data_IF_201594451396
#
_entry.id   IF_201594451396
#
_cell.length_a   1.000
_cell.length_b   1.000
_cell.length_c   1.000
_cell.angle_alpha   90.00
_cell.angle_beta   90.00
_cell.angle_gamma   90.00
#
_symmetry.space_group_name_H-M   'P 1'
#
loop_
_entity.id
_entity.type
_entity.pdbx_description
1 polymer ?
#
# COMPACT_ATOMS: atom_id res chain seq x y z
N UNK A 1 -17.55 -10.19 -0.98
CA UNK A 1 -18.81 -10.85 -0.87
C UNK A 1 -18.20 -12.19 -0.76
N UNK A 2 -17.70 -12.61 0.28
CA UNK A 2 -17.73 -14.40 0.33
C UNK A 2 -18.95 -15.06 1.04
N UNK A 3 -19.59 -15.85 0.16
CA UNK A 3 -20.99 -16.47 0.50
C UNK A 3 -20.30 -17.56 1.39
N UNK A 4 -20.88 -17.78 2.29
CA UNK A 4 -21.49 -18.89 2.79
C UNK A 4 -22.05 -19.68 3.38
N UNK A 5 -22.46 -20.73 3.01
CA UNK A 5 -23.93 -21.57 3.15
C UNK A 5 -23.73 -22.27 4.29
N UNK A 6 -24.13 -22.33 5.42
CA UNK A 6 -23.71 -23.39 6.37
C UNK A 6 -25.25 -23.74 6.46
N UNK A 7 -25.49 -25.37 5.62
CA UNK A 7 -26.29 -26.23 5.49
C UNK A 7 -26.03 -27.25 6.91
N UNK A 8 -26.75 -27.37 8.39
CA UNK A 8 -26.06 -27.90 9.11
C UNK A 8 -27.47 -29.47 9.36
N UNK A 9 -27.63 -30.71 9.46
CA UNK A 9 -28.31 -32.04 9.07
C UNK A 9 -29.35 -31.66 10.41
N UNK A 10 -30.34 -31.91 9.79
CA UNK A 10 -31.93 -32.19 10.51
C UNK A 10 -33.10 -31.40 11.55
N UNK A 11 -33.67 -31.54 10.63
CA UNK A 11 -34.82 -30.84 10.66
C UNK A 11 -35.43 -29.10 10.88
N UNK A 12 -36.24 -28.56 10.26
CA UNK A 12 -36.51 -27.52 9.69
C UNK A 12 -35.63 -26.53 8.75
N UNK A 13 -36.01 -26.73 7.58
CA UNK A 13 -35.11 -25.61 6.49
C UNK A 13 -35.22 -24.62 6.71
N UNK A 14 -34.42 -23.14 7.70
CA UNK A 14 -35.04 -21.78 7.27
C UNK A 14 -33.06 -21.27 7.37
N UNK A 15 -33.02 -21.37 5.70
CA UNK A 15 -31.84 -20.68 5.56
C UNK A 15 -31.95 -19.21 5.65
N UNK A 16 -31.43 -18.85 6.58
CA UNK A 16 -31.40 -17.17 7.48
C UNK A 16 -30.18 -17.08 6.94
N UNK A 17 -30.31 -15.52 5.75
CA UNK A 17 -29.27 -15.27 5.42
C UNK A 17 -28.74 -13.87 5.94
N UNK A 18 -27.82 -14.54 7.01
CA UNK A 18 -27.49 -13.56 8.13
C UNK A 18 -26.02 -13.03 7.66
N UNK A 19 -26.81 -11.44 7.17
CA UNK A 19 -26.02 -10.22 7.03
C UNK A 19 -24.82 -9.89 7.74
N UNK A 20 -23.77 -10.54 7.72
CA UNK A 20 -22.45 -9.95 8.85
C UNK A 20 -22.12 -8.89 7.56
N UNK A 21 -22.41 -7.63 8.36
CA UNK A 21 -21.80 -6.47 7.75
C UNK A 21 -20.61 -6.02 8.50
N UNK A 22 -19.11 -7.40 7.81
CA UNK A 22 -17.97 -6.95 8.70
C UNK A 22 -17.90 -5.55 8.51
N UNK A 23 -18.03 -4.94 9.34
CA UNK A 23 -17.31 -3.20 9.17
C UNK A 23 -15.99 -3.21 8.67
N UNK A 24 -15.60 -2.69 8.03
CA UNK A 24 -14.63 -2.61 6.69
C UNK A 24 -13.68 -2.00 7.85
N UNK A 25 -12.77 -3.03 8.93
CA UNK A 25 -11.26 -1.94 9.69
C UNK A 25 -10.80 -1.41 7.81
N UNK A 26 -10.51 -0.28 8.34
CA UNK A 26 -10.02 0.74 7.03
C UNK A 26 -9.07 0.21 6.69
N UNK A 27 -8.88 0.10 5.01
CA UNK A 27 -8.59 -0.29 4.03
C UNK A 27 -7.55 0.71 3.52
N UNK A 28 -6.11 -0.15 3.10
CA UNK A 28 -4.88 0.60 2.05
C UNK A 28 -5.27 -0.07 0.39
N UNK A 29 -4.87 1.11 -0.29
CA UNK A 29 -5.19 0.14 -1.16
C UNK A 29 -4.44 1.14 -2.06
N UNK A 30 -3.49 0.49 -3.51
CA UNK A 30 -2.70 1.19 -4.46
C UNK A 30 -2.97 1.28 -6.14
N UNK A 31 -2.47 1.34 -6.67
CA UNK A 31 -2.94 1.39 -8.00
C UNK A 31 -1.72 2.05 -9.17
N UNK A 32 -1.71 1.83 -10.08
CA UNK A 32 -1.93 0.59 -10.65
C UNK A 32 -1.02 -0.79 -9.54
N UNK A 33 -1.91 -2.02 -10.11
CA UNK A 33 -1.42 -3.52 -9.30
C UNK A 33 -0.28 -3.49 -10.27
N UNK A 34 -0.23 -3.42 -11.56
CA UNK A 34 1.11 -4.24 -12.56
C UNK A 34 0.89 -2.52 -12.90
N UNK A 35 2.05 -2.28 -13.45
CA UNK A 35 2.32 -1.25 -14.48
C UNK A 35 3.74 -1.47 -15.77
N UNK A 36 3.37 -1.65 -16.40
CA UNK A 36 4.85 -1.57 -17.56
C UNK A 36 5.05 -0.33 -18.27
N UNK A 37 6.21 -0.15 -18.05
CA UNK A 37 6.75 1.36 -18.69
C UNK A 37 8.02 1.30 -19.43
N UNK A 38 8.33 1.48 -20.49
CA UNK A 38 10.11 2.10 -21.26
C UNK A 38 10.96 2.25 -20.52
N UNK A 39 11.98 2.07 -20.50
CA UNK A 39 13.08 2.70 -20.13
C UNK A 39 13.17 4.20 -20.59
N UNK A 40 13.75 5.15 -19.34
CA UNK A 40 13.55 6.73 -19.84
C UNK A 40 12.05 7.15 -19.54
N UNK A 41 10.83 6.56 -19.51
CA UNK A 41 9.47 6.96 -19.03
C UNK A 41 10.00 7.37 -18.01
N UNK A 42 8.81 8.14 -16.89
CA UNK A 42 8.38 8.16 -15.70
C UNK A 42 7.64 7.08 -15.33
N UNK A 43 7.22 6.85 -14.04
CA UNK A 43 6.55 5.88 -13.42
C UNK A 43 6.05 6.53 -12.49
N UNK A 44 4.19 6.03 -12.05
CA UNK A 44 3.81 6.66 -11.20
C UNK A 44 2.97 5.51 -10.07
N UNK A 45 3.13 5.48 -8.62
CA UNK A 45 2.20 4.80 -8.30
C UNK A 45 1.25 5.15 -7.03
N UNK A 46 0.05 5.24 -6.90
CA UNK A 46 -0.99 5.75 -5.90
C UNK A 46 -1.24 5.11 -4.82
N UNK A 47 -1.21 5.34 -3.67
CA UNK A 47 -1.43 4.73 -2.61
C UNK A 47 -2.34 5.46 -1.26
N UNK A 48 -4.19 4.98 -1.34
CA UNK A 48 -4.79 5.34 -0.28
C UNK A 48 -5.57 4.50 0.61
N UNK A 49 -6.24 5.70 1.63
CA UNK A 49 -6.38 4.91 2.79
C UNK A 49 -7.21 6.06 3.64
N UNK A 50 -8.36 4.74 4.09
CA UNK A 50 -9.49 5.43 4.97
C UNK A 50 -9.83 4.82 6.44
N UNK A 51 -8.23 5.12 6.47
CA UNK A 51 -7.96 4.99 8.21
C UNK A 51 -7.89 6.51 8.92
N UNK A 52 -8.74 6.61 9.32
CA UNK A 52 -8.85 8.50 10.28
C UNK A 52 -7.57 8.69 11.20
N UNK A 53 -7.49 8.04 11.77
CA UNK A 53 -5.93 8.00 12.75
C UNK A 53 -4.78 8.43 11.79
N UNK A 54 -4.78 7.30 10.82
CA UNK A 54 -3.18 7.75 9.96
C UNK A 54 -2.86 8.84 9.55
N UNK A 55 -1.68 9.31 9.73
CA UNK A 55 -1.39 10.51 9.02
C UNK A 55 0.11 10.37 8.32
N UNK A 56 0.68 9.20 8.25
CA UNK A 56 1.61 9.12 7.17
C UNK A 56 1.34 7.84 6.24
N UNK A 57 2.17 7.82 4.56
CA UNK A 57 2.28 7.00 3.68
C UNK A 57 4.01 6.74 3.69
N UNK A 58 4.12 5.68 3.57
CA UNK A 58 5.85 5.06 3.57
C UNK A 58 5.60 4.24 2.07
N UNK A 59 6.98 4.60 0.86
CA UNK A 59 7.07 3.65 -0.24
C UNK A 59 8.52 2.99 0.17
N UNK A 60 8.16 1.89 0.12
CA UNK A 60 9.39 0.93 0.51
C UNK A 60 9.59 -0.07 -1.85
N UNK A 61 10.72 -0.26 -1.74
CA UNK A 61 10.95 -1.44 -2.55
C UNK A 61 11.45 -2.43 -1.99
N UNK A 62 10.82 -3.33 -3.18
CA UNK A 62 11.77 -4.40 -2.62
C UNK A 62 12.39 -5.25 -4.36
N UNK A 63 13.48 -5.58 -4.07
CA UNK A 63 14.07 -6.40 -5.36
C UNK A 63 14.19 -7.86 -5.30
N UNK A 64 14.25 -8.28 -6.24
CA UNK A 64 14.05 -9.84 -6.57
C UNK A 64 15.41 -10.39 -6.36
N UNK A 65 16.10 -9.73 -5.68
CA UNK A 65 17.72 -10.17 -5.31
C UNK A 65 17.58 -10.03 -3.76
N UNK A 66 17.56 -8.77 -3.35
CA UNK A 66 17.30 -8.31 -1.66
C UNK A 66 16.11 -8.67 -1.47
N UNK A 67 15.75 -9.64 -0.61
CA UNK A 67 14.31 -9.81 -0.08
C UNK A 67 13.94 -8.87 1.03
N UNK A 68 14.99 -8.04 1.34
CA UNK A 68 14.91 -7.16 2.22
C UNK A 68 13.96 -5.49 2.13
N UNK A 69 12.75 -5.26 2.65
CA UNK A 69 12.54 -3.92 2.08
C UNK A 69 13.61 -2.36 2.30
N UNK A 70 13.69 -2.05 1.07
CA UNK A 70 14.46 -0.22 1.00
C UNK A 70 13.17 0.96 1.31
N UNK A 71 13.59 1.34 2.23
CA UNK A 71 12.37 2.58 2.29
C UNK A 71 13.03 3.83 1.40
N UNK A 72 11.92 4.41 0.46
CA UNK A 72 12.59 5.35 -0.49
C UNK A 72 11.94 6.57 0.08
N UNK A 73 11.27 6.38 1.10
CA UNK A 73 10.79 7.88 1.70
C UNK A 73 9.18 7.58 2.25
N UNK A 74 9.05 9.57 2.47
CA UNK A 74 7.06 9.03 3.43
C UNK A 74 6.59 10.78 3.32
N UNK A 75 5.59 10.52 3.23
CA UNK A 75 4.28 11.37 3.60
C UNK A 75 3.94 11.62 4.23
N UNK A 76 4.51 12.48 5.42
CA UNK A 76 3.78 13.41 7.00
C UNK A 76 2.61 14.37 6.56
N UNK A 77 0.83 14.18 6.69
CA UNK A 77 0.28 14.91 6.07
C UNK A 77 0.71 15.61 4.88
N UNK A 78 1.26 17.11 4.56
CA UNK A 78 1.57 17.17 3.14
C UNK A 78 2.87 17.96 3.41
N UNK A 79 3.98 17.16 3.78
CA UNK A 79 5.33 17.07 4.21
C UNK A 79 5.86 15.97 3.46
N UNK A 80 7.27 16.51 2.85
CA UNK A 80 7.34 15.16 2.05
C UNK A 80 8.77 14.60 2.07
N UNK A 81 9.32 13.56 2.73
CA UNK A 81 10.42 13.36 3.08
C UNK A 81 11.31 11.85 2.31
N UNK A 82 11.60 12.60 0.92
CA UNK A 82 12.59 11.18 0.06
C UNK A 82 13.78 11.29 0.59
N UNK A 83 14.33 9.80 0.99
CA UNK A 83 15.73 9.18 1.46
C UNK A 83 16.89 10.11 0.54
N UNK A 84 17.68 10.14 1.44
CA UNK A 84 18.95 10.92 0.60
C UNK A 84 19.07 10.36 -0.70
N UNK A 85 19.47 8.99 -0.98
CA UNK A 85 20.02 7.82 -2.00
C UNK A 85 18.69 7.98 -2.86
N UNK A 86 17.50 8.51 -3.13
CA UNK A 86 16.51 8.28 -3.84
C UNK A 86 16.08 9.96 -3.90
N UNK A 87 15.97 11.00 -3.41
CA UNK A 87 15.89 12.27 -3.76
C UNK A 87 16.10 12.92 -5.10
N UNK A 88 16.96 12.30 -5.80
CA UNK A 88 17.37 12.72 -7.39
C UNK A 88 15.74 12.24 -7.82
N UNK A 89 15.61 10.68 -7.72
CA UNK A 89 15.07 9.53 -8.46
C UNK A 89 14.12 9.30 -8.45
N UNK A 90 13.12 10.13 -6.96
CA UNK A 90 11.68 10.34 -6.80
C UNK A 90 11.43 11.63 -6.15
N UNK A 91 9.79 11.60 -6.67
CA UNK A 91 9.02 12.50 -5.97
C UNK A 91 8.06 12.15 -5.35
N UNK A 92 7.63 12.51 -4.33
CA UNK A 92 6.60 12.45 -3.88
C UNK A 92 5.23 13.37 -3.29
N UNK A 93 4.23 12.97 -3.76
CA UNK A 93 3.19 13.89 -3.74
C UNK A 93 1.79 13.26 -2.74
N UNK A 94 0.99 14.30 -2.41
CA UNK A 94 -0.21 14.12 -1.93
C UNK A 94 -0.58 14.85 -0.08
N UNK A 95 -1.33 13.59 0.23
CA UNK A 95 -1.83 14.03 1.85
C UNK A 95 -1.48 12.81 2.44
N UNK A 96 -0.63 12.55 3.09
CA UNK A 96 -0.49 11.29 4.33
C UNK A 96 -1.83 11.09 5.23
N UNK A 97 -2.35 11.53 5.06
CA UNK A 97 -3.59 11.38 5.89
C UNK A 97 -5.39 10.50 4.71
N UNK A 98 -4.92 10.65 3.51
CA UNK A 98 -5.55 10.45 2.59
C UNK A 98 -5.13 9.41 1.52
N UNK A 99 -3.70 9.71 1.10
CA UNK A 99 -3.22 9.63 -0.29
C UNK A 99 -2.18 10.26 -0.46
N UNK A 100 -1.28 9.13 -1.15
CA UNK A 100 0.24 9.62 -1.85
C UNK A 100 0.76 8.91 -3.20
N UNK A 101 1.43 10.14 -3.42
CA UNK A 101 2.23 9.16 -4.94
C UNK A 101 3.53 9.00 -4.83
N UNK A 102 3.72 7.90 -5.80
CA UNK A 102 5.44 7.90 -5.64
C UNK A 102 5.54 7.56 -7.50
N UNK A 103 6.05 8.66 -7.23
CA UNK A 103 6.88 8.91 -8.73
C UNK A 103 8.11 8.79 -9.24
N UNK A 104 8.90 7.59 -10.30
CA UNK A 104 10.06 7.19 -10.39
C UNK A 104 10.23 8.04 -11.65
N UNK A 105 11.23 8.68 -11.86
CA UNK A 105 11.81 9.27 -13.03
C UNK A 105 12.83 8.87 -13.61
N UNK A 106 12.79 8.79 -14.98
CA UNK A 106 13.88 8.45 -15.73
C UNK A 106 14.00 6.87 -15.87
N UNK A 107 13.14 5.88 -15.97
CA UNK A 107 13.50 4.66 -15.38
C UNK A 107 14.35 4.18 -15.96
N UNK A 108 14.67 3.13 -15.33
CA UNK A 108 16.20 1.98 -15.60
C UNK A 108 15.70 0.27 -15.58
N UNK A 109 16.59 -0.47 -15.86
CA UNK A 109 16.07 -1.93 -15.93
C UNK A 109 16.09 -2.21 -14.34
N UNK A 110 17.07 -1.85 -13.37
CA UNK A 110 16.95 -1.66 -11.91
C UNK A 110 15.61 -1.05 -11.30
N UNK A 111 15.26 -0.20 -11.61
CA UNK A 111 13.86 -0.21 -11.47
C UNK A 111 12.70 -0.79 -11.60
N UNK A 112 12.63 -2.04 -12.18
CA UNK A 112 11.87 -3.00 -12.28
C UNK A 112 12.01 -4.00 -10.67
N UNK A 113 10.64 -3.82 -9.95
CA UNK A 113 11.15 -4.33 -8.51
C UNK A 113 9.50 -4.44 -8.14
N UNK A 114 9.05 -4.87 -6.81
CA UNK A 114 8.17 -5.14 -6.13
C UNK A 114 8.09 -3.50 -5.74
N UNK A 115 6.73 -3.00 -5.77
CA UNK A 115 6.52 -1.30 -4.74
C UNK A 115 5.81 -1.68 -3.91
N UNK A 116 6.14 -0.77 -2.74
CA UNK A 116 4.98 -1.44 -1.41
C UNK A 116 4.58 0.59 -0.98
N UNK A 117 3.74 0.58 -0.58
CA UNK A 117 2.48 1.37 0.57
C UNK A 117 2.37 0.43 1.61
N UNK A 118 2.52 1.66 2.64
CA UNK A 118 2.03 1.29 4.01
C UNK A 118 1.49 2.28 4.53
N UNK A 119 0.49 3.08 5.23
CA UNK A 119 -0.30 3.92 5.90
C UNK A 119 0.04 3.63 8.03
N UNK A 120 0.40 4.65 8.51
CA UNK A 120 0.11 4.88 10.13
C UNK A 120 0.28 5.97 10.43
N UNK A 121 -0.67 5.84 11.89
CA UNK A 121 -0.57 6.85 12.90
C UNK A 121 0.90 7.42 13.36
N UNK A 122 0.93 8.54 13.55
CA UNK A 122 1.97 9.26 14.51
C UNK A 122 1.82 9.10 15.79
N UNK A 123 2.34 8.14 15.99
CA UNK A 123 3.32 7.76 17.36
C UNK A 123 4.76 7.33 17.10
N UNK A 124 5.61 6.97 17.97
CA UNK A 124 7.42 6.98 17.87
C UNK A 124 7.26 5.30 18.15
N UNK A 125 7.84 4.32 17.14
CA UNK A 125 7.52 2.97 17.50
C UNK A 125 7.16 2.17 18.99
N UNK A 126 5.80 1.87 19.00
CA UNK A 126 5.55 0.81 20.15
C UNK A 126 6.05 0.04 19.85
N UNK A 127 6.88 -1.07 20.39
CA UNK A 127 7.27 -2.47 20.04
C UNK A 127 6.19 -3.50 20.13
N UNK A 128 5.02 -3.16 19.97
CA UNK A 128 3.68 -4.24 20.47
C UNK A 128 2.45 -3.91 19.64
N UNK A 129 2.56 -2.90 18.93
CA UNK A 129 1.37 -2.72 17.81
C UNK A 129 1.91 -3.80 16.58
N UNK A 130 1.03 -4.50 16.49
CA UNK A 130 1.17 -6.02 15.03
C UNK A 130 0.73 -4.83 14.31
N UNK A 131 2.00 -4.29 13.65
CA UNK A 131 1.76 -3.41 12.30
C UNK A 131 0.90 -3.39 11.53
N UNK A 132 -0.79 -3.28 11.20
CA UNK A 132 -1.17 -3.77 10.22
C UNK A 132 -0.58 -2.63 8.99
N UNK A 133 0.40 -2.78 8.08
CA UNK A 133 0.75 -2.39 7.55
C UNK A 133 0.13 -3.21 6.11
N UNK A 134 -0.83 -2.57 5.68
CA UNK A 134 -1.69 -2.81 5.09
C UNK A 134 -0.86 -2.65 3.44
N UNK A 135 -0.29 -3.58 3.19
CA UNK A 135 0.75 -3.76 2.40
C UNK A 135 0.50 -4.28 0.97
N UNK A 136 0.40 -3.08 -0.29
CA UNK A 136 0.02 -3.65 -1.51
C UNK A 136 0.86 -3.41 -2.76
N UNK A 137 0.97 -4.43 -3.25
CA UNK A 137 2.17 -4.47 -3.88
C UNK A 137 1.66 -4.03 -5.51
N UNK A 138 3.00 -3.21 -6.56
CA UNK A 138 2.68 -3.18 -7.90
C UNK A 138 3.76 -3.28 -8.24
N UNK A 139 3.68 -4.34 -9.32
CA UNK A 139 4.95 -4.80 -10.31
C UNK A 139 4.91 -3.89 -11.22
N UNK A 140 6.45 -3.18 -11.39
CA UNK A 140 6.89 -2.46 -12.46
C UNK A 140 7.71 -3.63 -13.37
N UNK A 141 7.72 -3.26 -14.80
CA UNK A 141 7.90 -4.02 -15.77
C UNK A 141 8.86 -3.50 -16.51
N UNK A 142 9.82 -3.44 -16.61
CA UNK A 142 10.60 -2.78 -17.93
C UNK A 142 10.82 -3.24 -19.17
#
# INVERSE_FOLDING_TARGET
LVYGSFCNSSVFITCTLVFLFTGSVGSVQQSPSNLIKSEKDNAELVCEHSIATYTMIFWYKQTQTNHGFTLLGYIWNKNYFPEDNFSKKIQLDGDGAKNGSLKILQLEASDSAMYYCAASFHSVMSSHATIQKALKAAVLHN
#
